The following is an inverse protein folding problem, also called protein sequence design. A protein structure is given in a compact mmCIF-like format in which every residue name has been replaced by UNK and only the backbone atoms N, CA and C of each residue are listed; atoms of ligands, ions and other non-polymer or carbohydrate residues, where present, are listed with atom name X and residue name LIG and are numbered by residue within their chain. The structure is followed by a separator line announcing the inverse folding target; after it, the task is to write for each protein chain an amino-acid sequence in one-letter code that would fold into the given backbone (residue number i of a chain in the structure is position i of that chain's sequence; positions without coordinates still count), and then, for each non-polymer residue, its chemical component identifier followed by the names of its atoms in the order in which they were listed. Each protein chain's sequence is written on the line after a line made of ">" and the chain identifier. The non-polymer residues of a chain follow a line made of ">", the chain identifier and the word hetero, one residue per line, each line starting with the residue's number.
data_IF_494110876899
#
_entry.id   IF_494110876899
#
_cell.length_a   1.000
_cell.length_b   1.000
_cell.length_c   1.000
_cell.angle_alpha   90.00
_cell.angle_beta   90.00
_cell.angle_gamma   90.00
#
_symmetry.space_group_name_H-M   'P 1'
#
loop_
_entity.id
_entity.type
_entity.pdbx_description
1 polymer ?
#
# COMPACT_ATOMS: atom_id res chain seq x y z
N UNK A 1 1.57 16.63 -14.95
CA UNK A 1 1.69 15.77 -13.69
C UNK A 1 2.18 16.91 -12.77
N UNK A 2 1.21 17.17 -11.74
CA UNK A 2 2.09 17.96 -10.36
C UNK A 2 2.34 17.28 -9.60
N UNK A 3 3.82 17.46 -8.62
CA UNK A 3 3.68 17.11 -7.46
C UNK A 3 3.66 18.06 -7.09
N UNK A 4 2.95 17.55 -5.56
CA UNK A 4 2.67 17.98 -4.13
C UNK A 4 2.99 17.30 -2.96
N UNK A 5 3.51 18.48 -2.07
CA UNK A 5 4.06 17.85 -0.96
C UNK A 5 4.26 18.90 0.26
N UNK A 6 4.49 18.49 1.97
CA UNK A 6 4.84 19.63 2.68
C UNK A 6 6.18 19.67 2.51
N UNK A 7 7.17 19.17 2.05
CA UNK A 7 8.77 19.34 2.29
C UNK A 7 8.99 19.18 0.42
N UNK A 8 9.91 20.15 0.23
CA UNK A 8 10.39 20.49 -1.01
C UNK A 8 11.42 19.43 -1.27
N UNK A 9 11.26 18.90 -2.53
CA UNK A 9 12.09 17.69 -2.44
C UNK A 9 14.03 17.58 -3.28
N UNK A 10 13.56 19.71 -3.10
CA UNK A 10 15.38 20.28 -4.12
C UNK A 10 15.15 19.93 -5.27
N UNK A 11 15.74 19.15 -5.89
CA UNK A 11 14.94 18.41 -7.38
C UNK A 11 13.90 18.38 -7.41
N UNK A 12 13.32 18.15 -8.73
CA UNK A 12 12.13 17.20 -9.27
C UNK A 12 12.05 17.58 -10.70
N UNK A 13 11.52 16.76 -11.50
CA UNK A 13 11.38 16.21 -12.93
C UNK A 13 10.38 17.18 -13.24
N UNK A 14 9.30 17.15 -12.39
CA UNK A 14 8.20 17.44 -12.35
C UNK A 14 7.70 18.92 -12.00
N UNK A 15 6.34 19.21 -12.37
CA UNK A 15 6.19 20.83 -11.83
C UNK A 15 6.09 20.48 -10.32
N UNK A 16 6.11 21.36 -9.45
CA UNK A 16 6.03 21.18 -8.12
C UNK A 16 5.39 22.42 -7.04
N UNK A 17 4.88 21.92 -5.75
CA UNK A 17 3.79 23.24 -4.90
C UNK A 17 4.36 22.24 -3.91
N UNK A 18 4.46 23.11 -3.12
CA UNK A 18 4.75 23.15 -1.29
C UNK A 18 3.20 23.50 -0.82
N UNK A 19 2.42 22.35 0.02
CA UNK A 19 1.12 22.37 0.28
C UNK A 19 0.61 21.51 0.97
N UNK A 20 0.08 21.89 2.23
CA UNK A 20 -0.80 20.93 3.07
C UNK A 20 -1.89 20.63 2.71
N UNK A 21 -2.14 19.03 2.82
CA UNK A 21 -3.34 18.82 2.25
C UNK A 21 -4.22 18.54 3.56
N UNK A 22 -3.74 18.64 4.23
CA UNK A 22 -4.71 18.98 5.52
C UNK A 22 -5.34 20.43 5.72
N UNK A 23 -4.64 21.02 5.34
CA UNK A 23 -5.66 22.28 4.89
C UNK A 23 -6.56 22.24 3.19
N UNK A 24 -7.94 22.54 3.77
CA UNK A 24 -8.71 22.01 2.36
C UNK A 24 -8.73 22.91 1.57
N UNK A 25 -8.63 24.59 1.72
CA UNK A 25 -8.26 25.53 0.33
C UNK A 25 -6.82 25.42 -0.14
N UNK A 26 -6.16 24.51 0.47
CA UNK A 26 -5.05 24.63 -0.32
C UNK A 26 -4.35 23.16 -1.38
N UNK A 27 -5.65 22.54 -0.79
CA UNK A 27 -5.81 20.71 -1.72
C UNK A 27 -6.59 21.05 -2.73
N UNK A 28 -7.66 22.11 -2.85
CA UNK A 28 -8.77 22.78 -3.85
C UNK A 28 -8.01 23.01 -5.01
N UNK A 29 -6.90 24.19 -4.40
CA UNK A 29 -6.00 24.50 -5.49
C UNK A 29 -5.00 23.71 -6.34
N UNK A 30 -4.56 22.86 -5.32
CA UNK A 30 -3.31 21.76 -5.85
C UNK A 30 -4.53 20.91 -7.00
N UNK A 31 -5.47 20.63 -6.85
CA UNK A 31 -6.64 19.55 -7.50
C UNK A 31 -6.97 20.82 -8.67
N UNK A 32 -7.01 21.90 -8.87
CA UNK A 32 -7.15 23.03 -9.91
C UNK A 32 -7.36 22.54 -10.94
N UNK A 33 -8.11 21.94 -12.12
CA UNK A 33 -7.54 21.82 -13.42
C UNK A 33 -6.89 20.31 -13.43
N UNK A 34 -7.14 19.48 -12.68
CA UNK A 34 -6.37 18.29 -13.04
C UNK A 34 -7.58 17.04 -13.39
N UNK A 35 -6.89 15.98 -13.80
CA UNK A 35 -8.18 14.92 -14.59
C UNK A 35 -8.13 14.09 -13.46
N UNK A 36 -7.26 13.69 -12.71
CA UNK A 36 -7.11 12.50 -11.34
C UNK A 36 -6.13 12.90 -10.64
N UNK A 37 -6.05 12.45 -9.33
CA UNK A 37 -5.25 12.00 -8.44
C UNK A 37 -5.07 11.33 -8.03
N UNK A 38 -3.17 11.05 -7.66
CA UNK A 38 -2.93 9.67 -7.12
C UNK A 38 -2.00 10.31 -5.31
N UNK A 39 -2.82 9.98 -4.48
CA UNK A 39 -2.68 10.74 -2.90
C UNK A 39 -2.09 9.50 -2.12
N UNK A 40 -0.44 9.76 -2.28
CA UNK A 40 0.50 9.20 -1.31
C UNK A 40 0.77 9.94 0.25
N UNK A 41 0.81 10.92 0.09
CA UNK A 41 0.80 12.34 1.62
C UNK A 41 0.69 11.28 2.41
N UNK A 42 0.74 11.36 3.41
CA UNK A 42 1.07 10.52 4.61
C UNK A 42 1.55 10.53 5.80
N UNK A 43 1.39 10.67 7.13
CA UNK A 43 2.19 10.32 7.79
C UNK A 43 2.61 8.01 7.77
N UNK A 44 3.73 7.60 7.38
CA UNK A 44 3.86 6.35 6.92
C UNK A 44 3.86 5.39 7.61
N UNK A 45 3.90 5.55 9.13
CA UNK A 45 3.91 4.58 9.68
C UNK A 45 3.31 5.05 11.23
N UNK A 46 3.00 3.80 11.85
CA UNK A 46 2.93 4.12 13.42
C UNK A 46 4.53 4.65 14.23
N UNK A 47 3.82 5.43 15.50
CA UNK A 47 5.37 5.65 16.20
C UNK A 47 6.50 6.87 15.31
N UNK A 48 5.98 7.58 14.36
CA UNK A 48 6.74 8.44 13.91
C UNK A 48 6.17 9.63 14.18
N UNK A 49 5.01 10.03 14.83
CA UNK A 49 4.31 10.93 15.25
C UNK A 49 3.19 10.32 16.50
N UNK A 50 2.78 11.52 17.73
CA UNK A 50 1.83 10.90 18.51
C UNK A 50 0.36 10.36 17.60
N UNK A 51 -0.38 9.33 17.93
CA UNK A 51 -1.41 8.35 17.45
C UNK A 51 -2.20 9.06 17.05
N UNK A 52 -2.82 10.40 17.82
CA UNK A 52 -3.61 10.97 17.70
C UNK A 52 -3.12 11.98 16.18
N UNK A 53 -2.23 12.78 16.03
CA UNK A 53 -1.33 13.63 15.26
C UNK A 53 -1.54 12.48 13.69
N UNK A 54 -1.62 10.83 13.58
CA UNK A 54 -0.92 10.27 12.90
C UNK A 54 -2.77 10.12 12.18
N UNK A 55 -3.29 9.96 13.64
CA UNK A 55 -4.89 9.42 12.28
C UNK A 55 -5.44 10.58 12.04
N UNK A 56 -5.32 11.75 12.82
CA UNK A 56 -5.78 13.13 12.42
C UNK A 56 -5.51 13.72 10.81
N UNK A 57 -4.01 13.56 11.01
CA UNK A 57 -3.60 14.34 9.62
C UNK A 57 -3.52 13.46 8.07
N UNK A 58 -3.81 11.87 8.82
CA UNK A 58 -4.15 11.22 7.34
C UNK A 58 -5.73 11.39 6.90
N UNK A 59 -6.07 11.00 7.97
CA UNK A 59 -7.64 11.14 8.02
C UNK A 59 -8.50 12.66 6.95
N UNK A 60 -8.07 13.60 7.62
CA UNK A 60 -8.17 14.68 7.38
C UNK A 60 -7.52 15.06 5.77
N UNK A 61 -6.16 14.57 5.60
CA UNK A 61 -5.65 14.92 3.99
C UNK A 61 -6.28 13.99 3.07
N UNK A 62 -6.66 12.39 3.18
CA UNK A 62 -7.99 12.09 2.54
C UNK A 62 -8.94 12.38 2.80
N UNK A 63 -9.56 13.28 3.55
CA UNK A 63 -11.29 13.32 3.34
C UNK A 63 -10.98 14.48 2.21
N UNK A 64 -9.89 15.52 2.77
CA UNK A 64 -9.72 17.16 1.91
C UNK A 64 -9.50 16.56 0.41
N UNK A 65 -8.73 15.47 0.26
CA UNK A 65 -8.54 14.70 -1.34
C UNK A 65 -9.56 14.53 -2.33
N UNK A 66 -10.19 13.84 -1.32
CA UNK A 66 -11.06 13.02 -1.40
C UNK A 66 -12.37 13.91 -2.14
N UNK A 67 -12.72 14.96 -1.31
CA UNK A 67 -13.59 15.96 -1.02
C UNK A 67 -13.24 16.81 -2.22
N UNK A 68 -12.44 17.35 -2.56
CA UNK A 68 -12.07 18.36 -3.44
C UNK A 68 -11.79 17.74 -5.17
N UNK A 69 -11.43 16.43 -4.90
CA UNK A 69 -11.65 15.50 -5.94
C UNK A 69 -13.21 15.55 -6.66
N UNK A 70 -13.97 15.57 -5.75
CA UNK A 70 -15.48 15.32 -6.23
C UNK A 70 -16.31 16.99 -6.44
N UNK A 71 -15.61 17.95 -5.87
CA UNK A 71 -15.98 19.22 -5.99
C UNK A 71 -15.80 19.81 -7.38
N UNK A 72 -14.24 19.44 -7.46
CA UNK A 72 -13.41 19.51 -9.00
C UNK A 72 -14.42 19.13 -9.99
N UNK A 73 -14.72 17.71 -10.15
CA UNK A 73 -15.57 16.22 -10.89
C UNK A 73 -14.15 15.93 -11.62
N UNK A 74 -12.86 16.03 -10.89
CA UNK A 74 -12.17 14.67 -11.29
C UNK A 74 -12.52 13.10 -11.38
N UNK A 75 -12.13 12.64 -12.39
CA UNK A 75 -12.40 11.91 -13.26
C UNK A 75 -12.09 9.99 -12.16
N UNK A 76 -10.83 10.13 -11.17
CA UNK A 76 -10.39 9.04 -10.30
C UNK A 76 -9.77 9.68 -9.28
N UNK A 77 -9.61 9.34 -7.95
CA UNK A 77 -8.82 8.86 -7.15
C UNK A 77 -8.10 7.72 -6.45
N UNK A 78 -6.74 7.84 -6.71
CA UNK A 78 -6.26 6.47 -6.24
C UNK A 78 -5.62 7.26 -5.05
N UNK A 79 -5.25 6.24 -3.85
CA UNK A 79 -4.66 6.30 -2.67
C UNK A 79 -3.52 5.18 -2.07
N UNK A 80 -2.63 5.79 -1.64
CA UNK A 80 -1.88 4.94 -0.37
C UNK A 80 -2.90 4.30 0.61
N UNK A 81 -3.18 3.28 0.88
CA UNK A 81 -3.70 2.30 1.77
C UNK A 81 -2.45 1.33 2.57
N UNK A 82 -2.86 0.03 3.15
CA UNK A 82 -1.40 -0.39 3.53
C UNK A 82 -2.17 -1.77 3.92
N UNK A 83 -0.85 -2.59 3.85
CA UNK A 83 -0.89 -4.02 4.57
C UNK A 83 -1.28 -4.36 5.74
N UNK A 84 -1.14 -3.01 7.08
CA UNK A 84 -1.66 -3.29 8.00
C UNK A 84 -2.57 -3.44 8.55
N UNK A 85 -4.01 -2.93 7.61
CA UNK A 85 -5.11 -3.01 7.81
C UNK A 85 -5.57 -4.70 7.61
N UNK A 86 -4.84 -5.54 7.52
CA UNK A 86 -4.87 -6.79 7.42
C UNK A 86 -4.10 -7.41 8.83
N UNK A 87 -4.01 -6.97 10.00
CA UNK A 87 -3.65 -7.14 11.08
C UNK A 87 -2.37 -7.36 11.50
N UNK A 88 -1.15 -6.85 10.57
CA UNK A 88 -0.02 -6.25 10.59
C UNK A 88 0.38 -5.57 12.18
N UNK A 89 1.26 -5.77 12.84
CA UNK A 89 2.50 -6.86 12.51
C UNK A 89 2.09 -8.44 13.42
N UNK A 90 0.85 -8.48 13.35
CA UNK A 90 0.44 -9.78 13.92
C UNK A 90 0.74 -10.01 14.92
N UNK A 91 1.48 -9.02 16.10
CA UNK A 91 1.63 -9.46 17.62
C UNK A 91 0.50 -9.90 18.82
N UNK A 92 -0.76 -8.93 18.08
CA UNK A 92 -1.98 -9.60 19.22
C UNK A 92 -2.76 -10.91 18.33
N UNK A 93 -2.81 -10.70 16.84
CA UNK A 93 -3.77 -11.68 16.40
C UNK A 93 -3.01 -12.25 15.11
N UNK A 94 -2.78 -13.43 15.52
CA UNK A 94 -2.27 -14.07 14.09
C UNK A 94 -3.34 -14.31 12.57
N UNK A 95 -2.41 -14.01 11.37
CA UNK A 95 -3.39 -14.31 10.18
C UNK A 95 -4.26 -15.41 10.44
N UNK A 96 -5.74 -15.38 9.79
CA UNK A 96 -6.62 -15.97 9.94
C UNK A 96 -6.25 -17.10 8.50
N UNK A 97 -5.49 -17.02 7.93
CA UNK A 97 -5.52 -17.66 6.56
C UNK A 97 -3.87 -17.21 5.68
N UNK A 98 -3.10 -18.12 5.12
CA UNK A 98 -2.13 -17.50 4.08
C UNK A 98 -2.18 -18.15 3.10
N UNK A 99 -1.73 -17.96 1.77
CA UNK A 99 -1.69 -16.50 1.49
C UNK A 99 -2.84 -15.31 1.59
N UNK A 100 -2.42 -14.26 2.50
CA UNK A 100 -3.99 -13.41 2.52
C UNK A 100 -4.04 -12.92 1.11
N UNK A 101 -5.31 -12.34 1.33
CA UNK A 101 -6.23 -11.75 -0.05
C UNK A 101 -6.72 -10.66 0.94
N UNK A 102 -7.40 -10.10 -0.43
CA UNK A 102 -8.25 -9.03 0.12
C UNK A 102 -9.22 -9.07 0.95
N UNK A 103 -10.46 -10.24 1.03
CA UNK A 103 -11.39 -11.31 1.82
C UNK A 103 -10.65 -11.37 3.19
N UNK A 104 -9.29 -11.02 3.53
CA UNK A 104 -8.96 -11.45 4.86
C UNK A 104 -9.45 -9.84 6.27
N UNK A 105 -9.86 -10.72 7.28
CA UNK A 105 -10.70 -9.50 8.21
C UNK A 105 -9.74 -8.56 8.33
N UNK A 106 -10.34 -7.31 8.41
CA UNK A 106 -9.64 -6.24 8.83
C UNK A 106 -9.33 -6.39 10.21
N UNK A 107 -7.96 -6.00 10.63
CA UNK A 107 -7.74 -6.18 12.03
C UNK A 107 -6.92 -4.98 12.18
N UNK A 108 -7.09 -3.79 11.97
CA UNK A 108 -6.42 -2.34 12.41
C UNK A 108 -5.45 -2.27 14.06
N UNK A 109 -4.28 -2.79 14.29
CA UNK A 109 -3.61 -2.10 15.54
C UNK A 109 -2.83 -0.98 15.44
N UNK A 110 -3.22 -0.41 15.12
CA UNK A 110 -2.46 0.92 15.17
C UNK A 110 -3.34 2.32 14.66
N UNK A 111 -3.50 3.36 15.31
CA UNK A 111 -4.36 4.64 14.36
C UNK A 111 -3.69 4.88 13.24
N UNK A 112 -2.26 4.48 12.39
CA UNK A 112 -2.01 4.24 11.30
C UNK A 112 -2.86 3.32 10.56
N UNK A 113 -3.46 2.15 10.87
CA UNK A 113 -3.56 1.28 10.31
C UNK A 113 -5.37 1.20 10.42
N UNK A 114 -5.78 2.19 11.26
CA UNK A 114 -7.26 2.40 11.22
C UNK A 114 -7.68 3.74 10.30
N UNK A 115 -6.74 4.47 10.10
CA UNK A 115 -7.29 5.84 9.58
C UNK A 115 -6.83 5.22 7.75
N UNK A 116 -5.86 4.32 7.76
CA UNK A 116 -6.05 3.85 6.21
C UNK A 116 -7.74 2.60 5.95
N UNK A 117 -8.09 1.59 7.02
CA UNK A 117 -9.36 1.27 7.15
C UNK A 117 -10.34 1.96 6.55
N UNK A 118 -10.73 3.05 7.64
CA UNK A 118 -11.01 4.15 7.10
C UNK A 118 -11.47 5.27 6.29
N UNK A 119 -10.16 5.19 5.45
CA UNK A 119 -10.25 5.63 4.61
C UNK A 119 -11.01 4.96 2.96
N UNK A 120 -10.42 3.27 3.36
CA UNK A 120 -11.12 2.54 2.11
C UNK A 120 -12.71 2.61 2.34
N UNK A 121 -12.90 2.88 3.58
CA UNK A 121 -14.60 2.77 3.98
C UNK A 121 -15.34 4.31 3.30
N UNK A 122 -14.60 5.32 3.73
CA UNK A 122 -14.52 6.66 3.17
C UNK A 122 -14.83 6.56 1.28
N UNK A 123 -13.67 6.41 0.95
CA UNK A 123 -13.62 6.33 -0.91
C UNK A 123 -15.10 5.34 -1.06
N UNK A 124 -15.27 3.84 -0.49
CA UNK A 124 -16.78 3.48 -1.10
C UNK A 124 -18.00 4.30 -0.95
N UNK A 125 -17.79 4.76 0.19
CA UNK A 125 -19.41 5.56 0.62
C UNK A 125 -19.34 6.94 -0.45
N UNK A 126 -17.79 7.55 -0.80
CA UNK A 126 -18.45 8.64 -1.94
C UNK A 126 -18.31 8.04 -3.65
N UNK A 127 -17.80 6.92 -3.74
CA UNK A 127 -18.02 6.21 -4.82
C UNK A 127 -19.77 6.10 -5.36
N UNK A 128 -20.61 5.63 -3.86
CA UNK A 128 -22.16 5.31 -4.02
C UNK A 128 -22.78 6.91 -3.85
N UNK A 129 -22.05 8.06 -3.80
CA UNK A 129 -22.75 9.43 -3.83
C UNK A 129 -22.22 9.88 -5.31
N UNK A 130 -21.31 9.82 -5.92
CA UNK A 130 -20.83 10.51 -6.86
C UNK A 130 -20.46 9.60 -8.18
N UNK A 131 -20.47 8.44 -8.23
CA UNK A 131 -20.12 7.69 -9.09
C UNK A 131 -18.39 7.93 -9.57
N UNK A 132 -18.00 8.43 -9.42
CA UNK A 132 -16.56 8.81 -9.05
C UNK A 132 -15.43 7.79 -8.69
N UNK A 133 -15.06 6.82 -9.61
CA UNK A 133 -14.02 6.07 -9.20
C UNK A 133 -13.05 6.20 -7.75
N UNK A 134 -12.79 5.17 -6.57
CA UNK A 134 -11.86 5.26 -5.75
C UNK A 134 -11.25 4.15 -5.71
N UNK A 135 -10.00 4.12 -5.66
CA UNK A 135 -9.04 2.88 -5.47
C UNK A 135 -8.06 2.76 -4.26
N UNK A 136 -8.03 2.16 -3.56
CA UNK A 136 -7.28 2.32 -2.64
C UNK A 136 -6.26 0.54 -2.99
N UNK A 137 -4.93 1.31 -2.86
CA UNK A 137 -3.74 0.39 -2.80
C UNK A 137 -2.78 0.02 -1.57
N UNK A 138 -3.49 -1.02 -1.38
CA UNK A 138 -2.25 -1.61 0.17
C UNK A 138 -1.21 -2.44 -0.20
N UNK A 139 -0.88 -1.10 0.44
CA UNK A 139 0.95 -1.51 -0.25
C UNK A 139 1.36 -2.34 0.91
N UNK A 140 2.38 -3.31 0.26
CA UNK A 140 3.58 -3.79 1.45
C UNK A 140 4.30 -3.31 1.60
N UNK A 141 5.49 -3.63 2.42
CA UNK A 141 6.58 -2.61 2.94
C UNK A 141 7.34 -2.15 1.18
N UNK A 142 7.56 -0.80 1.23
CA UNK A 142 7.89 -0.42 -0.29
C UNK A 142 9.52 -0.17 0.67
N UNK A 143 9.90 -0.98 -0.63
CA UNK A 143 11.80 -1.01 -1.26
C UNK A 143 12.06 -0.54 -2.11
N UNK A 144 13.61 0.14 -2.00
CA UNK A 144 14.52 0.37 -2.98
C UNK A 144 15.59 -0.22 -3.27
N UNK A 145 15.89 -0.46 -4.71
CA UNK A 145 17.35 -1.44 -4.68
C UNK A 145 18.14 -1.67 -3.68
N UNK A 146 18.55 -0.07 -3.24
CA UNK A 146 19.59 -0.48 -1.87
C UNK A 146 19.09 -0.74 -0.75
N UNK A 147 17.61 -1.22 -0.35
CA UNK A 147 17.47 -1.79 0.77
C UNK A 147 17.35 -3.31 0.83
N UNK A 148 17.63 -3.81 -0.75
CA UNK A 148 17.85 -5.16 -0.99
C UNK A 148 18.99 -5.88 -0.40
N UNK A 149 20.62 -5.37 -0.09
CA UNK A 149 21.23 -5.26 0.10
C UNK A 149 21.37 -6.10 2.53
N UNK A 150 20.09 -5.35 2.61
CA UNK A 150 19.64 -6.07 3.71
C UNK A 150 19.09 -7.06 4.18
N UNK A 151 18.48 -7.98 2.62
CA UNK A 151 17.45 -9.14 2.96
C UNK A 151 18.42 -10.23 3.64
N UNK A 152 19.65 -10.47 3.19
CA UNK A 152 20.31 -11.59 3.62
C UNK A 152 20.52 -11.77 5.29
N UNK A 153 20.67 -10.41 5.92
CA UNK A 153 20.57 -10.15 7.43
C UNK A 153 19.46 -11.00 7.90
N UNK A 154 18.02 -11.37 7.10
CA UNK A 154 17.12 -11.75 7.97
C UNK A 154 16.78 -13.21 7.33
N UNK A 155 17.90 -13.77 6.65
CA UNK A 155 17.53 -15.08 5.85
C UNK A 155 17.95 -16.53 7.08
N UNK A 156 18.80 -16.15 8.09
CA UNK A 156 19.12 -17.36 9.28
C UNK A 156 18.04 -17.25 10.42
N UNK A 157 17.08 -16.20 10.73
CA UNK A 157 16.12 -16.18 11.58
C UNK A 157 14.90 -15.57 10.93
N UNK A 158 13.87 -16.20 10.42
CA UNK A 158 12.66 -16.34 10.16
C UNK A 158 11.62 -15.24 10.81
N UNK A 159 11.98 -14.94 12.36
CA UNK A 159 11.21 -14.35 13.15
C UNK A 159 11.78 -12.54 12.62
N UNK A 160 12.68 -12.38 12.09
CA UNK A 160 12.68 -10.99 11.86
C UNK A 160 11.86 -10.37 11.12
N UNK A 161 11.34 -10.77 10.13
CA UNK A 161 10.54 -10.36 9.39
C UNK A 161 9.21 -11.24 9.06
N UNK A 162 8.54 -11.71 10.04
CA UNK A 162 7.12 -12.53 9.94
C UNK A 162 5.89 -11.85 10.22
N UNK A 163 6.66 -9.94 10.67
CA UNK A 163 5.53 -9.04 10.89
C UNK A 163 4.73 -8.62 9.93
N UNK A 164 5.43 -8.73 8.95
CA UNK A 164 4.21 -8.75 7.35
C UNK A 164 4.22 -10.07 6.34
N UNK A 165 4.64 -11.27 6.94
CA UNK A 165 4.47 -12.48 6.18
C UNK A 165 5.92 -12.35 5.40
N UNK A 166 6.90 -12.00 5.51
CA UNK A 166 7.89 -11.42 4.92
C UNK A 166 7.93 -11.06 3.68
N UNK A 167 7.05 -10.07 3.07
CA UNK A 167 6.51 -9.70 1.96
C UNK A 167 7.00 -8.15 2.10
N UNK A 168 7.19 -7.71 1.00
CA UNK A 168 7.84 -6.27 0.02
C UNK A 168 7.28 -6.01 -0.92
N UNK A 169 7.73 -4.73 -1.41
CA UNK A 169 7.00 -4.04 -2.97
C UNK A 169 8.29 -3.26 -3.50
N UNK A 170 9.06 -3.62 -5.03
CA UNK A 170 9.58 -2.56 -5.31
C UNK A 170 9.26 -1.26 -5.56
N UNK A 171 9.91 0.10 -5.28
CA UNK A 171 9.32 1.12 -5.28
C UNK A 171 8.52 1.43 -6.79
N UNK A 172 9.32 1.04 -7.84
CA UNK A 172 8.75 1.12 -9.17
C UNK A 172 7.59 0.46 -9.92
N UNK A 173 7.67 -0.62 -9.14
CA UNK A 173 6.14 -1.51 -9.30
C UNK A 173 5.04 -1.16 -8.63
N UNK A 174 5.18 -0.28 -7.31
CA UNK A 174 4.45 0.70 -6.55
C UNK A 174 3.93 1.74 -7.83
N UNK A 175 5.16 2.26 -8.29
CA UNK A 175 4.55 3.55 -9.31
C UNK A 175 3.40 3.06 -10.50
N UNK A 176 4.25 1.33 -11.40
CA UNK A 176 3.40 1.03 -12.15
C UNK A 176 1.83 0.86 -11.64
N UNK A 177 1.53 -0.06 -10.29
CA UNK A 177 0.17 0.09 -10.01
C UNK A 177 -0.84 0.92 -9.62
N UNK A 178 0.04 2.37 -9.42
CA UNK A 178 -0.87 3.79 -9.52
C UNK A 178 -1.10 4.08 -11.27
N UNK A 179 -0.27 3.64 -12.16
CA UNK A 179 -0.57 3.96 -13.21
C UNK A 179 -2.25 3.26 -13.76
N UNK A 180 -1.50 1.87 -13.53
CA UNK A 180 -3.16 0.89 -13.77
C UNK A 180 -3.87 1.16 -12.51
N UNK A 181 -4.08 1.77 -11.49
CA UNK A 181 -5.45 1.87 -11.22
C UNK A 181 -6.17 2.98 -11.61
N UNK A 182 -5.09 4.20 -12.04
CA UNK A 182 -5.63 5.66 -12.91
C UNK A 182 -6.57 4.91 -14.18
N UNK A 183 -6.38 3.94 -14.92
CA UNK A 183 -6.51 3.52 -16.23
C UNK A 183 -8.22 2.29 -15.90
N UNK A 184 -7.61 1.62 -14.75
CA UNK A 184 -8.43 0.34 -14.31
C UNK A 184 -10.13 0.75 -14.38
N UNK A 185 -11.09 -0.15 -15.47
CA UNK A 185 -12.45 0.06 -15.20
C UNK A 185 -12.73 -0.74 -13.88
N UNK A 186 -13.11 0.44 -12.77
CA UNK A 186 -13.57 0.00 -11.34
C UNK A 186 -13.72 0.91 -10.82
N UNK A 187 -15.30 0.67 -9.71
CA UNK A 187 -15.78 1.82 -8.91
C UNK A 187 -14.79 1.75 -7.65
N UNK A 188 -15.04 1.73 -6.19
CA UNK A 188 -14.82 1.50 -4.84
C UNK A 188 -14.03 0.47 -4.91
N UNK A 189 -12.45 0.45 -5.04
CA UNK A 189 -11.67 -1.16 -5.10
C UNK A 189 -10.26 -0.98 -4.12
N UNK A 190 -10.09 -2.27 -3.50
CA UNK A 190 -8.78 -2.34 -2.96
C UNK A 190 -8.34 -3.06 -3.60
N UNK A 191 -7.20 -3.21 -3.82
CA UNK A 191 -5.63 -4.06 -4.08
C UNK A 191 -4.45 -4.35 -3.15
N UNK A 192 -4.15 -5.75 -2.88
CA UNK A 192 -2.77 -5.90 -2.43
C UNK A 192 -1.72 -5.58 -3.52
N UNK A 193 -1.26 -4.82 -3.36
CA UNK A 193 0.28 -4.73 -4.20
C UNK A 193 1.63 -5.22 -3.38
N UNK A 194 2.24 -5.98 -3.92
CA UNK A 194 3.45 -6.63 -3.12
C UNK A 194 3.90 -7.38 -4.47
N UNK A 195 5.42 -7.96 -4.40
CA UNK A 195 6.27 -8.05 -5.10
C UNK A 195 5.34 -9.94 -5.28
N UNK A 196 6.02 -10.39 -6.57
CA UNK A 196 5.80 -11.89 -6.30
C UNK A 196 5.99 -12.78 -5.71
N UNK A 197 7.18 -12.43 -4.82
CA UNK A 197 8.27 -13.62 -3.96
C UNK A 197 8.18 -12.43 -2.68
N UNK A 198 8.97 -13.55 -1.67
CA UNK A 198 9.11 -13.02 -0.11
C UNK A 198 10.42 -12.25 -0.09
N UNK A 199 10.95 -11.40 0.81
CA UNK A 199 12.37 -11.17 1.11
C UNK A 199 13.22 -12.41 1.74
N UNK A 200 12.84 -13.70 1.89
CA UNK A 200 13.60 -14.81 2.42
C UNK A 200 13.96 -15.52 1.33
N UNK A 201 15.13 -16.17 1.83
CA UNK A 201 15.57 -17.28 0.71
C UNK A 201 14.98 -18.69 0.72
N UNK A 202 14.20 -18.88 1.66
CA UNK A 202 13.69 -20.06 2.29
C UNK A 202 12.40 -20.30 1.51
N UNK A 203 11.57 -21.14 1.42
CA UNK A 203 10.32 -21.36 0.69
C UNK A 203 9.42 -21.27 1.48
N UNK A 204 8.48 -20.44 1.27
CA UNK A 204 7.31 -19.99 2.00
C UNK A 204 6.53 -20.92 2.98
N UNK A 205 6.67 -21.73 2.51
CA UNK A 205 5.77 -23.49 2.81
C UNK A 205 6.75 -23.31 4.48
N UNK A 206 8.04 -23.93 4.00
CA UNK A 206 8.87 -23.41 5.63
C UNK A 206 9.11 -22.65 6.70
N UNK A 207 8.89 -21.23 5.99
CA UNK A 207 8.21 -20.07 6.71
C UNK A 207 7.10 -20.34 7.50
N UNK A 208 6.36 -21.03 6.76
CA UNK A 208 4.48 -20.96 7.60
C UNK A 208 4.47 -21.97 8.62
N UNK A 209 5.40 -23.13 8.40
CA UNK A 209 5.69 -24.37 8.92
C UNK A 209 6.58 -23.62 10.32
N UNK A 210 7.08 -22.61 10.27
CA UNK A 210 8.00 -22.74 11.65
C UNK A 210 7.95 -21.53 12.18
N UNK A 211 6.94 -20.48 11.46
CA UNK A 211 6.71 -19.47 12.78
C UNK A 211 5.23 -18.98 12.67
N UNK A 212 4.19 -20.06 12.21
CA UNK A 212 3.00 -19.91 12.20
C UNK A 212 2.12 -21.28 11.92
N UNK A 213 2.52 -22.40 12.58
CA UNK A 213 2.08 -24.09 11.92
C UNK A 213 0.88 -23.85 12.61
N UNK A 214 0.02 -23.35 13.12
CA UNK A 214 -1.57 -23.50 13.21
C UNK A 214 -2.31 -22.40 12.33
N UNK A 215 -1.51 -21.75 12.00
CA UNK A 215 -2.50 -20.59 10.55
C UNK A 215 -2.79 -22.04 9.28
N UNK A 216 -3.86 -21.89 9.10
CA UNK A 216 -4.33 -23.00 7.57
C UNK A 216 -3.46 -22.00 6.30
N UNK A 217 -2.80 -22.98 5.81
CA UNK A 217 -1.94 -22.53 4.64
C UNK A 217 -2.56 -23.48 3.34
N UNK A 218 -2.50 -22.61 2.22
CA UNK A 218 -2.80 -23.09 1.01
C UNK A 218 -1.83 -22.74 -0.04
N UNK A 219 -1.04 -23.87 -0.13
CA UNK A 219 0.35 -23.59 -1.09
C UNK A 219 0.17 -23.09 -2.09
N UNK A 220 1.27 -22.11 -2.81
CA UNK A 220 1.03 -21.43 -4.27
C UNK A 220 2.08 -22.43 -5.00
N UNK A 221 1.86 -21.90 -6.47
CA UNK A 221 2.36 -22.37 -7.41
C UNK A 221 3.90 -22.68 -7.50
N UNK A 222 4.72 -21.28 -6.79
CA UNK A 222 6.03 -21.36 -6.72
C UNK A 222 6.40 -21.13 -4.82
N UNK A 223 7.83 -22.08 -5.10
CA UNK A 223 8.41 -22.18 -3.51
C UNK A 223 8.55 -20.99 -2.88
N UNK A 224 8.64 -19.95 -3.22
CA UNK A 224 8.81 -18.83 -2.84
C UNK A 224 7.79 -17.71 -3.05
N UNK A 225 6.99 -18.05 -3.48
CA UNK A 225 5.75 -17.24 -3.71
C UNK A 225 5.72 -16.13 -2.40
N UNK A 226 4.75 -14.78 -2.99
CA UNK A 226 4.45 -13.82 -1.64
C UNK A 226 2.89 -14.80 -1.19
N UNK A 227 3.15 -14.24 0.26
CA UNK A 227 2.30 -14.78 1.58
C UNK A 227 0.99 -13.40 1.52
N UNK A 228 1.18 -12.37 0.97
CA UNK A 228 0.52 -11.76 0.09
C UNK A 228 -0.12 -11.70 -0.99
N UNK A 229 -1.60 -12.34 -0.98
CA UNK A 229 -2.19 -12.60 -2.79
C UNK A 229 -2.13 -11.34 -3.55
N UNK A 230 -1.36 -11.19 -4.57
CA UNK A 230 -1.49 -9.99 -5.43
C UNK A 230 -2.44 -10.45 -6.62
N UNK A 231 -3.36 -11.81 -6.97
CA UNK A 231 -3.97 -12.15 -7.82
C UNK A 231 -5.36 -11.28 -8.17
N UNK A 232 -5.68 -10.77 -7.43
CA UNK A 232 -6.69 -9.69 -7.41
C UNK A 232 -6.07 -8.50 -8.48
N UNK A 233 -5.27 -8.08 -8.06
CA UNK A 233 -4.40 -6.95 -8.56
C UNK A 233 -3.83 -7.29 -10.28
N UNK A 234 -3.41 -8.63 -10.11
CA UNK A 234 -3.29 -9.02 -11.46
C UNK A 234 -4.30 -9.00 -12.82
N UNK A 235 -5.76 -9.81 -12.14
CA UNK A 235 -6.84 -10.09 -12.57
C UNK A 235 -7.41 -8.66 -13.09
N UNK A 236 -7.83 -8.03 -12.36
CA UNK A 236 -8.14 -6.70 -12.10
C UNK A 236 -7.25 -5.67 -12.90
N UNK A 237 -6.55 -5.22 -12.10
CA UNK A 237 -5.74 -4.34 -12.64
C UNK A 237 -4.68 -4.58 -14.06
N UNK A 238 -4.13 -5.55 -14.44
CA UNK A 238 -2.85 -6.36 -14.67
C UNK A 238 -1.95 -6.08 -14.22
N UNK A 239 -1.45 -6.47 -13.00
CA UNK A 239 -0.86 -5.97 -12.19
C UNK A 239 0.43 -6.79 -12.54
N UNK A 240 1.49 -6.80 -12.62
CA UNK A 240 2.47 -7.62 -12.65
C UNK A 240 3.82 -7.51 -12.22
N UNK A 241 3.85 -7.68 -10.92
CA UNK A 241 5.41 -7.07 -10.16
C UNK A 241 7.04 -7.59 -11.40
N UNK A 242 7.72 -6.55 -11.50
CA UNK A 242 8.85 -7.29 -12.36
C UNK A 242 10.01 -6.70 -11.88
N UNK A 243 9.94 -6.50 -10.05
CA UNK A 243 11.51 -6.35 -9.79
C UNK A 243 11.51 -6.90 -8.51
N UNK A 244 12.17 -7.97 -8.71
CA UNK A 244 13.15 -8.95 -7.60
C UNK A 244 14.04 -8.52 -7.27
N UNK A 245 14.36 -8.82 -5.70
CA UNK A 245 16.05 -8.27 -5.04
C UNK A 245 16.55 -9.83 -5.47
N UNK A 246 16.07 -11.12 -5.80
CA UNK A 246 16.69 -11.91 -6.30
C UNK A 246 17.40 -11.82 -7.78
N UNK A 247 16.86 -11.27 -8.14
CA UNK A 247 17.52 -10.37 -9.57
C UNK A 247 18.73 -9.50 -9.48
N UNK A 248 18.22 -8.69 -8.85
CA UNK A 248 19.43 -7.45 -8.41
C UNK A 248 20.39 -8.40 -7.45
N UNK A 249 20.50 -8.97 -6.65
CA UNK A 249 21.70 -9.76 -5.86
C UNK A 249 22.39 -10.99 -6.84
N UNK A 250 21.88 -11.30 -8.01
CA UNK A 250 22.27 -12.50 -8.57
C UNK A 250 23.15 -11.70 -9.95
N UNK A 251 22.99 -10.25 -10.19
CA UNK A 251 23.71 -9.35 -10.76
C UNK A 251 24.83 -8.88 -10.24
N UNK A 252 24.60 -8.88 -9.17
CA UNK A 252 26.02 -7.97 -8.33
C UNK A 252 26.72 -9.10 -7.81
#
# INVERSE_FOLDING_TARGET
>A
MLAVDVVSPGESSAPFLLADLTDYGQTVECLAGQDAVVHLAAIPASGIRTEETTFRANMLSTYNVCEAARLLGLGRVVWASSETILGLPFDRQQPAYAPIDEDHPAYPESSYALSKLLSEELGRQLYRWTATPYVALRFSNIMEPHDYELFPSYWDDASLRRWNLWGYVDARDVAESCLLALEADVGAEHFIVAAADTVMNRPSRELMAEVYPSVPYQPTAGDFDTLLSIQKARTVLGYEPRWSWRDHLAEA
#
